data_IF_616516913200
#
_entry.id   IF_616516913200
#
_cell.length_a   1.000
_cell.length_b   1.000
_cell.length_c   1.000
_cell.angle_alpha   90.00
_cell.angle_beta   90.00
_cell.angle_gamma   90.00
#
_symmetry.space_group_name_H-M   'P 1'
#
loop_
_entity.id
_entity.type
_entity.pdbx_description
1 polymer ?
#
# COMPACT_ATOMS: atom_id res chain seq x y z
N UNK A 1 -35.20 -7.32 3.46
CA UNK A 1 -33.86 -6.53 3.69
C UNK A 1 -34.54 -6.30 5.39
N UNK A 2 -33.93 -6.35 6.19
CA UNK A 2 -34.83 -6.52 7.56
C UNK A 2 -34.45 -5.15 8.35
N UNK A 3 -35.09 -4.89 8.39
CA UNK A 3 -35.73 -3.52 8.88
C UNK A 3 -35.49 -3.38 10.51
N UNK A 4 -35.34 -4.68 11.06
CA UNK A 4 -35.00 -5.02 12.71
C UNK A 4 -33.54 -4.63 12.99
N UNK A 5 -32.63 -5.12 11.87
CA UNK A 5 -30.74 -4.95 12.03
C UNK A 5 -30.92 -3.50 11.64
N UNK A 6 -30.98 -3.15 10.79
CA UNK A 6 -30.52 -0.89 10.73
C UNK A 6 -30.95 -0.57 11.61
N UNK A 7 -32.31 -0.79 12.17
CA UNK A 7 -32.40 -0.42 13.85
C UNK A 7 -31.54 -0.65 14.95
N UNK A 8 -31.18 -1.73 15.13
CA UNK A 8 -30.07 -2.17 16.27
C UNK A 8 -28.59 -1.51 16.00
N UNK A 9 -28.20 -1.65 14.47
CA UNK A 9 -26.88 -1.07 14.25
C UNK A 9 -26.99 0.99 14.61
N UNK A 10 -27.58 1.15 13.94
CA UNK A 10 -27.85 2.68 14.53
C UNK A 10 -28.21 3.34 15.83
N UNK A 11 -28.92 1.86 16.74
CA UNK A 11 -29.06 2.22 18.66
C UNK A 11 -27.80 1.90 19.16
N UNK A 12 -26.62 0.65 18.39
CA UNK A 12 -25.00 0.32 18.80
C UNK A 12 -24.18 1.73 18.59
N UNK A 13 -24.43 2.58 17.37
CA UNK A 13 -23.63 3.21 16.85
C UNK A 13 -24.08 4.98 17.65
N UNK A 14 -25.20 4.81 17.78
CA UNK A 14 -25.83 6.02 18.83
C UNK A 14 -25.38 5.65 20.64
N UNK A 15 -25.12 4.38 20.77
CA UNK A 15 -25.16 3.87 22.05
C UNK A 15 -23.39 4.35 22.57
N UNK A 16 -22.38 4.16 21.19
CA UNK A 16 -21.10 3.98 21.52
C UNK A 16 -20.94 5.59 21.32
N UNK A 17 -21.56 6.53 20.37
CA UNK A 17 -21.05 7.92 20.26
C UNK A 17 -21.54 8.29 21.62
N UNK A 18 -22.69 8.15 21.97
CA UNK A 18 -23.16 8.44 23.84
C UNK A 18 -21.97 8.14 25.00
N UNK A 19 -21.15 7.46 24.47
CA UNK A 19 -20.58 6.85 25.58
C UNK A 19 -19.04 7.27 25.45
N UNK A 20 -18.83 7.66 24.31
CA UNK A 20 -17.35 8.64 24.44
C UNK A 20 -17.82 10.43 24.70
N UNK A 21 -17.11 10.74 25.56
CA UNK A 21 -16.88 12.25 25.38
C UNK A 21 -15.86 12.55 24.76
N UNK A 22 -16.98 13.53 24.54
CA UNK A 22 -16.23 14.99 22.80
C UNK A 22 -15.15 15.12 23.12
N UNK A 23 -14.35 15.03 24.33
CA UNK A 23 -13.10 15.17 24.85
C UNK A 23 -11.96 13.99 24.53
N UNK A 24 -12.11 12.79 24.59
CA UNK A 24 -11.76 11.43 24.15
C UNK A 24 -12.01 11.38 22.93
N UNK A 25 -12.89 11.72 22.29
CA UNK A 25 -12.66 11.77 20.41
C UNK A 25 -11.97 12.96 19.81
N UNK A 26 -11.43 14.00 20.61
CA UNK A 26 -10.67 14.75 20.38
C UNK A 26 -9.08 14.91 20.56
N UNK A 27 -9.35 13.46 21.58
CA UNK A 27 -7.88 13.18 22.00
C UNK A 27 -7.67 11.82 21.01
N UNK A 28 -8.49 11.14 20.82
CA UNK A 28 -8.22 10.06 19.97
C UNK A 28 -7.98 10.40 18.17
N UNK A 29 -8.63 11.24 18.13
CA UNK A 29 -8.27 12.25 16.49
C UNK A 29 -6.95 12.52 16.70
N UNK A 30 -6.70 13.46 17.69
CA UNK A 30 -5.28 14.01 17.95
C UNK A 30 -3.85 12.68 17.76
N UNK A 31 -4.53 11.91 18.51
CA UNK A 31 -3.64 10.63 18.55
C UNK A 31 -3.22 10.19 17.22
N UNK A 32 -4.95 9.56 16.49
CA UNK A 32 -4.38 9.10 15.22
C UNK A 32 -3.72 10.31 14.05
N UNK A 33 -3.89 11.81 14.43
CA UNK A 33 -3.53 12.59 13.47
C UNK A 33 -1.84 12.99 13.64
N UNK A 34 -2.08 12.59 14.71
CA UNK A 34 -0.22 12.70 15.04
C UNK A 34 0.79 11.76 14.67
N UNK A 35 0.08 10.41 14.51
CA UNK A 35 0.82 9.27 13.78
C UNK A 35 0.48 9.08 12.83
N UNK A 36 -0.35 9.84 11.89
CA UNK A 36 -0.41 10.08 10.47
C UNK A 36 -0.06 10.70 10.20
N UNK A 37 0.56 11.93 10.93
CA UNK A 37 1.68 12.89 10.18
C UNK A 37 2.68 13.08 10.96
N UNK A 38 3.21 11.91 11.31
CA UNK A 38 4.74 11.94 11.82
C UNK A 38 5.48 11.78 10.19
N UNK A 39 6.44 12.67 10.88
CA UNK A 39 7.37 12.74 10.03
C UNK A 39 7.98 11.80 8.88
N UNK A 40 7.96 10.57 9.73
CA UNK A 40 8.53 9.08 9.05
C UNK A 40 7.81 8.80 8.43
N UNK A 41 6.02 8.77 8.96
CA UNK A 41 5.21 7.89 7.95
C UNK A 41 5.05 9.15 7.04
N UNK A 42 4.83 9.74 6.97
CA UNK A 42 4.90 11.50 5.34
C UNK A 42 5.78 10.80 4.27
N UNK A 43 7.05 10.59 5.25
CA UNK A 43 8.34 10.34 4.23
C UNK A 43 8.05 8.70 3.08
N UNK A 44 7.56 7.71 4.20
CA UNK A 44 7.73 6.38 3.70
C UNK A 44 6.45 6.34 2.74
N UNK A 45 5.26 7.12 3.32
CA UNK A 45 4.06 7.08 2.68
C UNK A 45 4.24 8.15 1.06
N UNK A 46 5.14 9.16 1.17
CA UNK A 46 5.24 9.70 -0.07
C UNK A 46 6.34 9.13 -0.86
N UNK A 47 7.32 8.55 -0.71
CA UNK A 47 8.50 7.46 -1.35
C UNK A 47 7.49 6.45 -1.96
N UNK A 48 7.11 5.46 -1.61
CA UNK A 48 6.38 4.58 -1.65
C UNK A 48 4.99 5.43 -2.94
N UNK A 49 4.50 6.52 -2.32
CA UNK A 49 3.09 6.69 -3.35
C UNK A 49 3.28 7.12 -4.19
N UNK A 50 4.63 8.54 -4.54
CA UNK A 50 5.19 8.76 -5.79
C UNK A 50 5.56 7.05 -6.53
N UNK A 51 6.42 6.50 -6.26
CA UNK A 51 7.34 5.22 -6.85
C UNK A 51 6.22 4.44 -7.16
N UNK A 52 4.83 4.28 -6.57
CA UNK A 52 4.02 3.35 -7.15
C UNK A 52 2.76 3.95 -7.84
N UNK A 53 2.55 5.40 -7.41
CA UNK A 53 1.77 6.13 -8.68
C UNK A 53 1.84 5.50 -10.36
N UNK A 54 0.45 5.20 -10.77
CA UNK A 54 0.37 4.76 -12.24
C UNK A 54 1.67 3.38 -12.57
N UNK A 55 1.96 2.47 -11.58
CA UNK A 55 2.87 1.86 -11.71
C UNK A 55 1.99 0.45 -12.84
N UNK A 56 2.42 0.14 -13.37
CA UNK A 56 1.76 -1.06 -14.50
C UNK A 56 1.27 -2.12 -13.39
N UNK A 57 1.35 -2.73 -12.32
CA UNK A 57 0.65 -3.23 -11.47
C UNK A 57 -0.60 -2.91 -11.45
N UNK A 58 -0.78 -1.56 -11.31
CA UNK A 58 -2.21 -0.88 -11.21
C UNK A 58 -3.14 -1.10 -11.82
N UNK A 59 -2.57 -0.72 -13.46
CA UNK A 59 -3.30 -0.92 -14.81
C UNK A 59 -3.44 -2.48 -14.88
N UNK A 60 -2.59 -2.96 -14.63
CA UNK A 60 -2.68 -4.78 -14.68
C UNK A 60 -4.18 -4.97 -14.03
N UNK A 61 -4.10 -4.63 -12.59
CA UNK A 61 -4.95 -4.88 -11.86
C UNK A 61 -6.35 -4.38 -12.24
N UNK A 62 -6.41 -3.10 -12.69
CA UNK A 62 -7.59 -2.65 -13.42
C UNK A 62 -8.05 -3.40 -14.44
N UNK A 63 -7.08 -3.92 -15.44
CA UNK A 63 -7.68 -5.18 -16.94
C UNK A 63 -8.16 -5.96 -15.96
N UNK A 64 -7.03 -6.64 -15.37
CA UNK A 64 -8.14 -7.51 -14.80
C UNK A 64 -9.37 -7.64 -14.00
N UNK A 65 -9.39 -6.56 -12.88
CA UNK A 65 -10.91 -6.58 -12.49
C UNK A 65 -11.54 -6.03 -13.38
N UNK A 66 -11.76 -5.39 -14.90
CA UNK A 66 -12.44 -5.53 -15.71
C UNK A 66 -12.94 -6.71 -16.72
N UNK A 67 -12.13 -7.80 -16.42
CA UNK A 67 -12.26 -9.39 -17.14
C UNK A 67 -12.76 -10.16 -16.21
N UNK A 68 -12.64 -10.40 -14.77
CA UNK A 68 -12.95 -11.02 -13.79
C UNK A 68 -13.58 -10.27 -12.61
N UNK A 69 -14.06 -11.05 -11.82
CA UNK A 69 -14.37 -10.52 -10.42
C UNK A 69 -14.03 -9.29 -9.93
N UNK A 70 -14.45 -8.22 -9.41
CA UNK A 70 -13.25 -6.85 -9.35
C UNK A 70 -12.90 -7.07 -7.64
N UNK A 71 -13.82 -7.49 -6.58
CA UNK A 71 -13.78 -7.81 -5.39
C UNK A 71 -12.42 -9.07 -5.43
N UNK A 72 -12.36 -10.01 -6.11
CA UNK A 72 -11.21 -11.20 -5.79
C UNK A 72 -9.97 -10.45 -6.30
N UNK A 73 -10.02 -9.28 -7.17
CA UNK A 73 -8.78 -9.01 -7.57
C UNK A 73 -7.98 -8.16 -7.02
N UNK A 74 -8.94 -7.11 -6.40
CA UNK A 74 -8.97 -5.61 -5.55
C UNK A 74 -7.83 -6.51 -4.28
N UNK A 75 -9.19 -7.92 -3.33
CA UNK A 75 -8.34 -8.67 -2.39
C UNK A 75 -7.01 -9.43 -2.71
N UNK A 76 -7.08 -9.63 -3.87
CA UNK A 76 -5.70 -10.30 -3.93
C UNK A 76 -4.87 -9.46 -4.33
N UNK A 77 -4.52 -8.21 -5.12
CA UNK A 77 -3.71 -7.27 -5.19
C UNK A 77 -3.37 -6.45 -3.64
N UNK A 78 -4.52 -6.41 -2.89
CA UNK A 78 -3.67 -6.18 -1.33
C UNK A 78 -2.77 -7.13 -0.86
N UNK A 79 -3.63 -8.30 -0.68
CA UNK A 79 -2.80 -9.23 -0.14
C UNK A 79 -1.29 -9.46 -0.74
N UNK A 80 -1.28 -9.33 -2.25
CA UNK A 80 0.26 -9.16 -2.49
C UNK A 80 0.97 -8.46 -1.93
N UNK A 81 0.88 -7.21 -2.12
CA UNK A 81 1.06 -6.07 -1.81
C UNK A 81 1.48 -5.97 -0.68
N UNK A 82 0.64 -6.38 0.57
CA UNK A 82 1.37 -6.79 1.73
C UNK A 82 2.28 -7.55 1.78
N UNK A 83 2.17 -8.88 1.38
CA UNK A 83 2.98 -9.90 1.77
C UNK A 83 4.34 -9.28 1.15
N UNK A 84 4.48 -8.64 -0.13
CA UNK A 84 5.82 -8.04 -0.57
C UNK A 84 6.65 -6.95 0.13
N UNK A 85 5.53 -6.14 0.50
CA UNK A 85 6.44 -5.13 1.37
C UNK A 85 6.29 -5.69 3.07
N UNK A 86 5.70 -6.35 3.62
CA UNK A 86 6.59 -7.49 4.65
C UNK A 86 7.41 -7.89 4.45
N UNK A 87 7.95 -8.73 3.03
CA UNK A 87 9.05 -9.28 2.86
C UNK A 87 9.95 -8.52 2.63
N UNK A 88 9.96 -6.86 2.52
CA UNK A 88 10.90 -6.12 1.88
C UNK A 88 11.54 -5.47 3.32
N UNK A 89 10.14 -5.70 4.34
CA UNK A 89 11.15 -4.67 5.31
C UNK A 89 11.47 -5.68 6.60
N UNK A 90 11.16 -7.03 6.71
CA UNK A 90 11.65 -7.89 7.49
C UNK A 90 13.21 -8.88 6.48
N UNK A 91 13.31 -8.56 5.26
CA UNK A 91 14.75 -8.50 4.60
C UNK A 91 15.63 -7.85 4.78
N UNK A 92 14.94 -6.47 4.28
CA UNK A 92 15.79 -4.93 4.30
C UNK A 92 16.63 -5.16 5.13
N UNK A 93 17.09 -5.47 6.90
CA UNK A 93 18.18 -5.31 7.61
C UNK A 93 19.28 -6.51 7.25
N UNK A 94 18.77 -7.53 6.42
CA UNK A 94 19.32 -8.83 6.31
C UNK A 94 20.06 -8.32 4.94
N UNK A 95 19.63 -7.27 4.32
CA UNK A 95 19.76 -7.02 2.87
C UNK A 95 21.04 -6.25 2.32
N UNK A 96 20.34 -5.19 3.56
CA UNK A 96 21.30 -3.85 4.08
C UNK A 96 23.29 -3.98 4.37
N UNK A 97 22.63 -5.44 5.34
CA UNK A 97 24.08 -5.53 5.57
C UNK A 97 24.84 -6.58 4.46
N UNK A 98 24.45 -7.32 3.80
CA UNK A 98 25.37 -8.46 2.76
C UNK A 98 25.77 -7.15 1.60
N UNK A 99 24.35 -6.15 0.88
CA UNK A 99 24.52 -5.57 -0.38
C UNK A 99 25.41 -4.55 -0.46
N UNK A 100 26.38 -4.66 -0.74
CA UNK A 100 27.16 -2.83 -1.10
C UNK A 100 26.10 -2.25 -2.25
N UNK A 101 26.36 -0.80 -1.80
CA UNK A 101 25.23 0.09 -3.04
C UNK A 101 25.66 0.04 -4.86
N UNK A 102 27.28 -0.53 -4.43
CA UNK A 102 28.03 -0.22 -5.34
C UNK A 102 27.48 -1.45 -6.43
N UNK A 103 27.53 -2.63 -5.74
CA UNK A 103 27.18 -3.80 -6.77
C UNK A 103 25.54 -3.48 -7.08
N UNK A 104 24.69 -2.88 -6.15
CA UNK A 104 23.25 -3.03 -6.75
C UNK A 104 23.19 -1.91 -8.09
N UNK A 105 24.53 -0.55 -7.65
CA UNK A 105 24.08 0.15 -8.97
C UNK A 105 25.15 -0.08 -9.97
N UNK A 106 25.82 -1.29 -9.99
CA UNK A 106 26.39 -1.95 -11.23
C UNK A 106 25.50 -2.62 -12.07
N UNK A 107 24.98 -3.58 -11.03
CA UNK A 107 23.57 -4.42 -11.35
C UNK A 107 22.49 -3.74 -12.34
N UNK A 108 22.05 -2.28 -11.82
CA UNK A 108 21.02 -1.32 -12.66
C UNK A 108 21.25 -1.31 -13.47
N UNK A 109 23.23 -0.77 -13.62
CA UNK A 109 23.16 -0.05 -15.09
C UNK A 109 23.32 -1.44 -16.08
N UNK A 110 23.57 -2.66 -15.40
CA UNK A 110 23.86 -3.89 -16.67
C UNK A 110 22.26 -4.22 -17.06
N UNK A 111 21.54 -4.09 -16.01
CA UNK A 111 20.09 -4.90 -16.14
C UNK A 111 19.10 -3.53 -17.07
N UNK A 112 19.51 -1.85 -16.94
CA UNK A 112 19.21 -0.85 -18.16
C UNK A 112 20.18 -1.11 -19.29
N UNK A 113 21.25 -1.65 -19.14
CA UNK A 113 22.20 -1.55 -21.09
C UNK A 113 21.41 -2.73 -21.63
N UNK A 114 21.41 -4.03 -20.92
CA UNK A 114 20.27 -5.48 -21.25
C UNK A 114 18.85 -4.70 -21.97
N UNK A 115 18.00 -4.48 -21.16
CA UNK A 115 16.70 -3.31 -21.41
C UNK A 115 16.74 -2.80 -22.14
N UNK A 116 18.25 -1.92 -22.61
CA UNK A 116 17.90 -1.14 -23.75
C UNK A 116 18.08 -1.83 -24.99
N UNK A 117 19.07 -2.70 -25.39
CA UNK A 117 19.42 -3.66 -25.80
C UNK A 117 18.39 -4.51 -26.45
N UNK A 118 17.42 -4.63 -25.37
CA UNK A 118 16.15 -5.73 -25.60
C UNK A 118 15.41 -4.93 -26.51
N UNK A 119 14.99 -3.34 -25.95
CA UNK A 119 14.34 -2.61 -26.72
C UNK A 119 14.33 -2.33 -27.82
N UNK A 120 15.67 -1.79 -28.37
CA UNK A 120 16.75 -1.52 -29.63
C UNK A 120 16.03 -2.55 -30.57
N UNK A 121 16.22 -3.94 -29.95
CA UNK A 121 15.91 -5.18 -31.12
C UNK A 121 14.60 -5.63 -31.19
N UNK A 122 13.84 -4.98 -30.17
CA UNK A 122 12.22 -5.70 -29.76
C UNK A 122 11.59 -4.86 -30.69
N UNK A 123 12.38 -3.68 -31.52
CA UNK A 123 11.38 -3.11 -32.59
C UNK A 123 10.46 -3.66 -33.46
N UNK A 124 9.31 -4.15 -33.33
CA UNK A 124 8.32 -4.15 -34.37
C UNK A 124 6.64 -4.02 -32.94
#
# INVERSE_FOLDING_TARGET
MDSNLDTKIAYYIAKVEKFMDDDDLKKLRRSILTQFFSPIFLKAFSITFFGEWGDKSQLATIGLAADENPFGVVLGGILGQALCTTAAVLGGKSLAAQISEKIVGLSGGVLFIIFGIQSFLSTV
#
